data_IF_382511065093
#
_entry.id   IF_382511065093
#
_cell.length_a   1.000
_cell.length_b   1.000
_cell.length_c   1.000
_cell.angle_alpha   90.00
_cell.angle_beta   90.00
_cell.angle_gamma   90.00
#
_symmetry.space_group_name_H-M   'P 1'
#
loop_
_entity.id
_entity.type
_entity.pdbx_description
1 polymer ?
#
# COMPACT_ATOMS: atom_id res chain seq x y z
N UNK A 1 -4.45 10.02 19.24
CA UNK A 1 -4.40 10.98 18.21
C UNK A 1 -4.56 10.32 16.64
N UNK A 2 -4.82 11.10 15.89
CA UNK A 2 -4.98 10.44 14.30
C UNK A 2 -3.45 11.02 13.94
N UNK A 3 -2.65 9.69 12.93
CA UNK A 3 -2.01 9.95 12.09
C UNK A 3 -1.98 10.17 11.08
N UNK A 4 -1.26 10.58 10.05
CA UNK A 4 -1.42 10.82 8.92
C UNK A 4 -2.00 9.96 8.07
N UNK A 5 -1.68 8.84 8.19
CA UNK A 5 -2.35 7.44 7.38
C UNK A 5 -3.81 7.39 7.77
N UNK A 6 -4.41 7.31 9.39
CA UNK A 6 -5.41 7.43 9.75
C UNK A 6 -6.63 8.66 9.20
N UNK A 7 -5.65 9.58 8.55
CA UNK A 7 -6.68 10.83 8.21
C UNK A 7 -6.81 10.39 6.34
N UNK A 8 -5.84 9.94 5.92
CA UNK A 8 -5.80 9.63 4.59
C UNK A 8 -7.03 8.23 4.52
N UNK A 9 -7.13 7.78 5.55
CA UNK A 9 -8.02 6.12 5.65
C UNK A 9 -9.25 6.83 5.33
N UNK A 10 -9.65 7.81 6.28
CA UNK A 10 -10.91 8.66 6.64
C UNK A 10 -11.32 9.25 5.93
N UNK A 11 -10.76 9.58 4.66
CA UNK A 11 -10.92 10.29 3.25
C UNK A 11 -10.40 11.88 3.81
N UNK A 12 -10.16 12.45 4.94
CA UNK A 12 -9.78 13.45 5.29
C UNK A 12 -8.68 14.60 4.43
N UNK A 13 -7.61 13.24 4.27
CA UNK A 13 -6.59 13.51 2.92
C UNK A 13 -6.74 13.08 2.24
N UNK A 14 -6.69 13.79 0.39
CA UNK A 14 -6.71 12.51 -0.60
C UNK A 14 -5.54 12.04 -0.40
N UNK A 15 -5.54 10.80 -1.55
CA UNK A 15 -4.67 9.66 -1.90
C UNK A 15 -4.87 9.25 -3.06
N UNK A 16 -3.87 8.44 -3.51
CA UNK A 16 -4.36 7.86 -4.87
C UNK A 16 -5.05 6.04 -4.11
N UNK A 17 -6.42 6.31 -4.19
CA UNK A 17 -6.41 4.77 -3.49
C UNK A 17 -6.39 3.92 -4.41
N UNK A 18 -6.12 2.70 -3.83
CA UNK A 18 -5.98 1.53 -4.83
C UNK A 18 -6.82 0.14 -4.11
N UNK A 19 -7.38 0.35 -2.63
CA UNK A 19 -8.30 -0.99 -2.28
C UNK A 19 -8.33 -0.10 -1.15
N UNK A 20 -9.60 -0.80 -0.40
CA UNK A 20 -10.08 -0.39 0.96
C UNK A 20 -11.43 -1.38 1.07
N UNK A 21 -11.32 -1.84 2.53
CA UNK A 21 -12.82 -2.42 3.12
C UNK A 21 -12.62 -1.61 4.24
N UNK A 22 -13.71 -2.45 5.52
CA UNK A 22 -14.18 -2.17 6.65
C UNK A 22 -12.89 -1.69 7.38
N UNK A 23 -12.08 -2.47 7.79
CA UNK A 23 -10.49 -2.30 8.80
C UNK A 23 -9.41 -1.79 7.73
N UNK A 24 -9.56 -1.29 6.70
CA UNK A 24 -7.88 -1.19 6.01
C UNK A 24 -8.15 -0.15 4.88
N UNK A 25 -7.09 0.06 4.40
CA UNK A 25 -7.41 1.13 3.27
C UNK A 25 -5.53 0.65 2.38
N UNK A 26 -5.62 0.46 1.08
CA UNK A 26 -4.56 0.97 0.77
C UNK A 26 -4.55 1.95 -0.74
N UNK A 27 -3.29 2.86 -0.81
CA UNK A 27 -3.03 3.77 -1.50
C UNK A 27 -1.61 3.99 -1.78
N UNK A 28 -1.59 5.06 -3.24
CA UNK A 28 0.16 4.45 -3.68
C UNK A 28 0.94 5.42 -2.73
N UNK A 29 1.77 5.51 -2.86
CA UNK A 29 3.31 5.92 -2.24
C UNK A 29 3.35 7.28 -3.10
N UNK A 30 3.48 8.41 -2.34
CA UNK A 30 3.40 9.58 -3.29
C UNK A 30 4.80 9.68 -3.77
N UNK A 31 6.03 8.93 -3.09
CA UNK A 31 7.30 8.96 -3.67
C UNK A 31 7.72 7.64 -3.69
N UNK A 32 7.30 7.12 -4.64
CA UNK A 32 7.21 5.80 -5.16
C UNK A 32 8.54 5.34 -5.12
N UNK A 33 9.13 4.04 -4.93
CA UNK A 33 10.04 3.59 -4.80
C UNK A 33 10.43 2.76 -6.73
N UNK A 34 8.97 2.14 -6.86
CA UNK A 34 8.60 1.98 -8.13
C UNK A 34 7.43 2.05 -8.83
N UNK A 35 7.14 2.16 -10.01
CA UNK A 35 5.47 1.90 -10.66
C UNK A 35 4.58 1.16 -9.86
N UNK A 36 3.51 1.67 -9.48
CA UNK A 36 2.60 0.76 -8.18
C UNK A 36 3.09 0.60 -6.89
N UNK A 37 4.05 1.34 -6.31
CA UNK A 37 4.70 0.98 -4.97
C UNK A 37 3.51 1.70 -4.14
N UNK A 38 2.80 0.72 -3.54
CA UNK A 38 1.80 0.86 -2.91
C UNK A 38 1.73 0.43 -1.18
N UNK A 39 1.02 1.16 -0.39
CA UNK A 39 0.74 1.78 1.26
C UNK A 39 -0.42 0.67 1.59
N UNK A 40 -0.26 -0.14 2.45
CA UNK A 40 -2.06 -1.18 2.52
C UNK A 40 -1.61 -0.30 4.59
N UNK A 41 -2.33 0.19 4.97
CA UNK A 41 -2.75 0.41 6.36
C UNK A 41 -4.10 -0.10 7.20
N UNK A 42 -3.75 -0.49 8.59
CA UNK A 42 -5.12 -0.43 8.81
C UNK A 42 -5.66 0.71 9.53
N UNK A 43 -7.35 0.85 9.42
CA UNK A 43 -7.70 2.27 9.87
C UNK A 43 -7.73 2.47 11.18
N UNK A 44 -7.27 1.33 11.87
CA UNK A 44 -7.24 1.63 13.70
C UNK A 44 -5.57 1.72 13.83
N UNK A 45 -5.24 2.92 14.37
CA UNK A 45 -4.36 3.24 14.75
C UNK A 45 -3.57 2.61 15.56
N UNK A 46 -2.06 1.92 15.64
CA UNK A 46 -1.53 1.22 15.40
C UNK A 46 0.04 1.76 15.30
N UNK A 47 0.98 1.85 15.56
CA UNK A 47 2.15 1.85 15.52
C UNK A 47 3.28 1.17 15.20
N UNK A 48 3.59 0.12 15.47
CA UNK A 48 4.12 -1.40 15.57
C UNK A 48 3.25 -2.28 14.92
N UNK A 49 3.58 -3.05 13.49
CA UNK A 49 2.93 -3.84 13.27
C UNK A 49 3.09 -5.47 14.18
N UNK A 50 3.88 -5.61 15.06
CA UNK A 50 3.91 -6.78 15.82
C UNK A 50 3.24 -6.38 17.36
N UNK A 51 2.75 -5.05 17.41
CA UNK A 51 1.70 -5.30 18.57
C UNK A 51 0.04 -4.98 18.39
N UNK A 52 -0.07 -4.98 16.61
CA UNK A 52 -1.50 -5.70 16.97
C UNK A 52 -1.33 -7.23 17.32
N UNK A 53 -3.07 -7.47 17.48
CA UNK A 53 -3.28 -8.56 18.10
C UNK A 53 -3.26 -9.76 16.66
N UNK A 54 -3.50 -11.04 17.29
CA UNK A 54 -3.01 -12.12 16.17
C UNK A 54 -4.31 -12.14 15.20
N UNK A 55 -5.66 -11.59 15.52
CA UNK A 55 -6.54 -11.42 14.36
C UNK A 55 -6.17 -10.75 13.17
N UNK A 56 -6.35 -9.21 14.24
CA UNK A 56 -5.63 -7.99 13.44
C UNK A 56 -4.73 -8.26 12.36
N UNK A 57 -3.97 -9.00 13.04
CA UNK A 57 -2.75 -8.80 12.13
C UNK A 57 -3.02 -9.94 10.48
N UNK A 58 -3.38 -10.91 10.95
CA UNK A 58 -4.07 -12.13 10.28
C UNK A 58 -4.79 -11.30 8.88
N UNK A 59 -5.51 -10.75 9.41
CA UNK A 59 -6.86 -9.86 8.49
C UNK A 59 -5.86 -9.31 7.76
N UNK A 60 -5.07 -8.43 8.48
CA UNK A 60 -4.03 -7.04 7.60
C UNK A 60 -3.21 -8.15 6.70
N UNK A 61 -2.45 -9.17 7.01
CA UNK A 61 -2.25 -10.05 5.96
C UNK A 61 -2.48 -10.17 4.78
N UNK A 62 -3.97 -10.52 4.86
CA UNK A 62 -5.31 -11.13 4.03
C UNK A 62 -5.36 -10.22 3.48
N UNK A 63 -5.67 -8.90 3.51
CA UNK A 63 -6.04 -8.04 2.76
C UNK A 63 -4.68 -7.06 1.84
N UNK A 64 -3.55 -7.41 2.47
CA UNK A 64 -2.61 -7.16 2.08
C UNK A 64 -2.25 -8.30 0.61
N UNK A 65 -2.17 -9.03 1.03
CA UNK A 65 -2.26 -10.49 -0.24
C UNK A 65 -3.14 -10.07 -1.62
N UNK A 66 -4.63 -9.73 -0.99
CA UNK A 66 -5.46 -9.24 -2.03
C UNK A 66 -4.78 -8.04 -3.09
N UNK A 67 -4.27 -7.08 -2.25
CA UNK A 67 -4.17 -5.90 -3.18
C UNK A 67 -2.47 -6.40 -3.69
N UNK A 68 -1.85 -7.11 -3.39
CA UNK A 68 -0.31 -7.48 -4.08
C UNK A 68 -1.29 -8.14 -5.52
N UNK A 69 -2.24 -8.94 -5.23
CA UNK A 69 -2.78 -9.43 -6.78
C UNK A 69 -3.08 -8.84 -7.70
N UNK A 70 -4.22 -7.74 -6.86
CA UNK A 70 -4.05 -6.53 -7.80
C UNK A 70 -2.75 -6.09 -8.73
N UNK A 71 -2.53 -5.37 -7.95
CA UNK A 71 -1.03 -4.84 -8.63
C UNK A 71 -0.58 -5.90 -9.29
N UNK A 72 -0.09 -7.18 -9.15
CA UNK A 72 0.48 -8.09 -10.42
C UNK A 72 -0.48 -8.09 -11.40
N UNK A 73 -2.01 -7.68 -11.36
CA UNK A 73 -2.65 -8.76 -12.49
C UNK A 73 -2.92 -7.01 -13.53
N UNK A 74 -2.77 -6.12 -12.87
CA UNK A 74 -2.97 -4.62 -13.23
C UNK A 74 -1.25 -4.25 -13.70
N UNK A 75 -0.15 -4.52 -13.31
CA UNK A 75 0.84 -4.47 -13.80
C UNK A 75 2.21 -5.39 -13.94
N UNK A 76 1.95 -6.66 -14.52
CA UNK A 76 2.51 -7.67 -14.12
C UNK A 76 4.17 -7.48 -14.21
N UNK A 77 4.40 -8.41 -13.04
CA UNK A 77 5.82 -8.62 -12.41
C UNK A 77 6.25 -9.72 -12.04
N UNK A 78 7.42 -10.09 -11.80
CA UNK A 78 7.91 -11.50 -11.54
C UNK A 78 7.50 -11.29 -10.11
N UNK A 79 7.57 -10.69 -8.89
CA UNK A 79 6.88 -11.18 -7.75
C UNK A 79 6.39 -9.82 -7.36
N UNK A 80 5.65 -9.59 -6.43
CA UNK A 80 5.20 -8.63 -5.58
C UNK A 80 6.16 -8.51 -4.02
N UNK A 81 7.22 -7.64 -3.41
CA UNK A 81 7.65 -7.53 -2.59
C UNK A 81 6.78 -6.97 -0.94
N UNK A 82 6.59 -7.48 0.14
CA UNK A 82 6.19 -6.73 1.16
C UNK A 82 7.33 -6.51 1.97
N UNK A 83 7.05 -5.49 1.95
CA UNK A 83 8.42 -4.83 3.08
C UNK A 83 7.36 -3.96 4.32
N UNK A 84 8.41 -4.15 5.98
CA UNK A 84 7.54 -3.33 6.72
C UNK A 84 8.72 -3.02 7.44
N UNK A 85 8.48 -1.47 7.33
CA UNK A 85 9.58 -0.65 8.02
C UNK A 85 8.95 0.36 9.23
N UNK A 86 8.00 1.35 8.83
CA UNK A 86 7.85 1.99 10.23
C UNK A 86 8.17 2.76 11.00
N UNK A 87 9.47 3.54 10.17
CA UNK A 87 10.18 4.74 11.21
C UNK A 87 10.01 5.57 11.13
N UNK A 88 9.25 6.29 9.39
CA UNK A 88 8.95 7.61 9.37
C UNK A 88 7.41 7.98 9.84
N UNK A 89 6.88 7.09 9.86
CA UNK A 89 5.60 7.49 10.03
C UNK A 89 5.12 6.28 10.87
N UNK A 90 4.30 6.96 12.31
CA UNK A 90 3.84 5.98 13.80
C UNK A 90 2.36 5.75 13.05
N UNK A 91 3.02 4.81 12.28
CA UNK A 91 1.21 4.08 11.70
C UNK A 91 1.96 2.79 10.91
N UNK A 92 1.50 1.77 11.68
CA UNK A 92 1.59 0.66 11.02
C UNK A 92 1.24 0.76 9.76
N UNK A 93 2.57 0.12 8.77
CA UNK A 93 2.10 0.11 6.85
C UNK A 93 2.72 -0.89 6.55
N UNK A 94 2.73 -1.78 5.31
CA UNK A 94 3.12 -2.53 4.46
C UNK A 94 3.26 -1.68 3.36
N UNK A 95 4.62 -1.88 2.94
CA UNK A 95 5.22 -1.47 1.08
C UNK A 95 4.82 -2.50 0.57
N UNK A 96 3.77 -2.78 -0.41
CA UNK A 96 4.04 -3.43 -1.71
C UNK A 96 4.39 -2.88 -2.81
N UNK A 97 5.80 -3.49 -3.60
CA UNK A 97 5.99 -3.55 -4.66
C UNK A 97 7.16 -3.91 -5.75
N UNK A 98 5.65 -3.96 -6.83
CA UNK A 98 5.98 -4.83 -8.23
C UNK A 98 7.37 -5.08 -8.91
N UNK A 99 8.17 -5.85 -8.35
CA UNK A 99 9.85 -5.99 -9.10
C UNK A 99 10.15 -7.17 -9.82
N UNK A 100 11.11 -6.92 -10.59
CA UNK A 100 11.36 -7.88 -11.22
C UNK A 100 12.82 -8.10 -10.96
N UNK A 101 13.76 -7.85 -9.68
CA UNK A 101 14.53 -8.25 -9.30
C UNK A 101 14.73 -7.34 -7.64
N UNK A 102 15.83 -7.98 -7.42
CA UNK A 102 15.88 -8.00 -5.67
C UNK A 102 16.73 -6.24 -5.25
N UNK A 103 17.25 -5.80 -7.08
CA UNK A 103 17.52 -4.46 -6.67
C UNK A 103 16.82 -3.30 -6.99
N UNK A 104 15.32 -4.12 -7.17
CA UNK A 104 14.17 -3.04 -7.54
C UNK A 104 13.62 -2.31 -5.97
N UNK A 105 14.24 -2.94 -4.84
CA UNK A 105 13.37 -2.36 -3.39
C UNK A 105 14.59 -1.75 -3.02
N UNK A 106 15.11 -0.41 -3.27
CA UNK A 106 16.11 0.04 -2.89
C UNK A 106 15.13 1.53 -2.46
N UNK A 107 14.93 1.57 -0.95
CA UNK A 107 14.27 2.94 -0.53
C UNK A 107 14.78 4.25 -0.30
N UNK A 108 16.14 4.28 -1.00
CA UNK A 108 17.02 5.28 -1.43
C UNK A 108 17.16 5.51 -3.04
N UNK A 109 15.89 5.26 -3.52
CA UNK A 109 15.55 5.46 -5.34
C UNK A 109 13.92 5.45 -5.04
N UNK A 110 13.90 6.56 -5.97
CA UNK A 110 12.55 7.05 -6.29
C UNK A 110 12.16 7.36 -7.61
N UNK A 111 10.74 6.79 -8.45
CA UNK A 111 10.60 7.34 -9.76
C UNK A 111 9.98 8.37 -9.67
N UNK A 112 9.55 9.25 -10.78
CA UNK A 112 8.56 10.46 -10.91
C UNK A 112 7.75 10.27 -11.41
N UNK A 113 6.33 9.65 -11.18
CA UNK A 113 5.33 9.85 -11.90
C UNK A 113 4.32 11.20 -11.86
N UNK A 114 3.38 11.63 -12.91
CA UNK A 114 3.09 12.60 -12.86
C UNK A 114 1.54 12.52 -12.18
N UNK A 115 0.80 13.66 -11.22
CA UNK A 115 -0.34 13.50 -11.43
C UNK A 115 -1.01 12.31 -12.02
N UNK A 116 -1.40 12.35 -13.16
CA UNK A 116 -2.09 11.73 -13.87
C UNK A 116 -1.81 10.42 -14.27
N UNK A 117 -0.83 10.07 -13.94
CA UNK A 117 0.18 8.69 -14.14
C UNK A 117 -0.20 8.26 -13.07
N UNK A 118 -0.50 8.81 -11.93
CA UNK A 118 -0.29 8.40 -10.51
C UNK A 118 -2.13 7.70 -10.13
N UNK A 119 -2.72 8.73 -11.01
CA UNK A 119 -4.57 8.59 -11.00
C UNK A 119 -4.86 7.34 -11.62
N UNK A 120 -3.80 7.13 -12.65
CA UNK A 120 -4.59 6.04 -13.88
C UNK A 120 -3.73 4.64 -12.86
N UNK A 121 -2.86 4.64 -12.40
CA UNK A 121 -1.99 3.51 -12.16
C UNK A 121 -2.94 2.86 -11.00
N UNK A 122 -3.24 3.75 -10.15
CA UNK A 122 -4.25 3.65 -8.93
C UNK A 122 -5.66 3.39 -9.62
N UNK A 123 -6.34 3.76 -10.33
CA UNK A 123 -7.16 3.25 -10.92
C UNK A 123 -7.50 1.70 -11.86
N UNK A 124 -6.08 1.59 -11.94
CA UNK A 124 -6.32 0.36 -12.50
C UNK A 124 -5.88 -0.88 -11.35
N UNK A 125 -5.23 -0.26 -10.48
CA UNK A 125 -4.96 -1.09 -9.42
C UNK A 125 -6.34 -1.90 -8.74
N UNK A 126 -7.48 -0.50 -8.49
CA UNK A 126 -8.70 -0.51 -7.70
C UNK A 126 -9.42 -1.52 -8.62
N UNK A 127 -9.65 -1.35 -10.18
CA UNK A 127 -10.73 -2.00 -10.65
C UNK A 127 -9.84 -3.37 -10.92
N UNK A 128 -8.71 -3.57 -10.73
CA UNK A 128 -8.13 -5.30 -10.55
C UNK A 128 -8.20 -5.94 -9.39
N UNK A 129 -8.86 -4.70 -7.80
CA UNK A 129 -8.83 -5.62 -6.57
C UNK A 129 -10.78 -5.50 -6.85
N UNK A 130 -11.64 -4.98 -7.32
CA UNK A 130 -12.59 -5.59 -7.32
C UNK A 130 -13.19 -6.10 -7.98
N UNK A 131 -12.45 -6.71 -8.81
CA UNK A 131 -12.80 -8.03 -9.25
C UNK A 131 -12.07 -9.51 -8.62
N UNK A 132 -11.34 -9.41 -7.80
CA UNK A 132 -11.08 -10.48 -7.00
C UNK A 132 -12.24 -11.03 -6.34
#
# INVERSE_FOLDING_TARGET
MATLFSKIAAGEIPSYKCAESDKFYAFLDINPVVKGHTLVVPRKEVDYIFDMDDQDLADFEVFAKKVARAIRAAYPCRKVAEVVLGLEVNHAHIHLLPINSEADVDFHKHVKLSDEEMKTTAKNIYEAFKKL
#
